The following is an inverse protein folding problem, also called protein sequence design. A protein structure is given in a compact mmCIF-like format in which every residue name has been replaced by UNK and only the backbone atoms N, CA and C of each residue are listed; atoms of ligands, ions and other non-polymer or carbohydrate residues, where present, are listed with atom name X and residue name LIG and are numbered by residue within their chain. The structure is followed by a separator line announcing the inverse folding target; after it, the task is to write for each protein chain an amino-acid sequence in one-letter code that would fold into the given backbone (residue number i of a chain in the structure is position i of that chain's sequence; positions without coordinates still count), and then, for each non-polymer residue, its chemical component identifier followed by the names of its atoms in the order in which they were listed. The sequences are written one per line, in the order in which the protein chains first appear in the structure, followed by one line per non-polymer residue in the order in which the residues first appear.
data_IF_451202233962
#
_entry.id   IF_451202233962
#
_cell.length_a   1.000
_cell.length_b   1.000
_cell.length_c   1.000
_cell.angle_alpha   90.00
_cell.angle_beta   90.00
_cell.angle_gamma   90.00
#
_symmetry.space_group_name_H-M   'P 1'
#
loop_
_entity.id
_entity.type
_entity.pdbx_description
1 polymer ?
#
# COMPACT_ATOMS: atom_id res chain seq x y z
N UNK A 1 -32.56 -2.53 15.31
CA UNK A 1 -32.58 -0.90 14.43
C UNK A 1 -30.62 -1.33 14.24
N UNK A 2 -30.07 -2.45 13.09
CA UNK A 2 -28.24 -1.81 13.20
C UNK A 2 -28.59 -0.92 11.99
N UNK A 3 -28.53 0.08 12.37
CA UNK A 3 -28.12 1.80 11.32
C UNK A 3 -26.49 0.71 10.47
N UNK A 4 -26.64 0.86 9.49
CA UNK A 4 -26.07 0.88 7.95
C UNK A 4 -24.39 1.85 8.79
N UNK A 5 -23.28 0.52 9.04
CA UNK A 5 -22.26 1.65 8.70
C UNK A 5 -22.03 2.69 8.07
N UNK A 6 -21.84 3.98 7.93
CA UNK A 6 -21.41 4.85 6.72
C UNK A 6 -20.00 4.42 6.07
N UNK A 7 -20.98 4.15 4.71
CA UNK A 7 -19.90 3.95 3.44
C UNK A 7 -18.90 4.22 3.15
N UNK A 8 -17.46 3.68 3.82
CA UNK A 8 -16.39 4.29 3.67
C UNK A 8 -16.06 5.27 2.12
N UNK A 9 -15.37 6.64 1.86
CA UNK A 9 -15.39 7.80 0.92
C UNK A 9 -14.11 7.09 0.36
N UNK A 10 -14.30 7.42 -0.95
CA UNK A 10 -12.95 6.91 -1.53
C UNK A 10 -11.80 7.15 -0.95
N UNK A 11 -11.66 8.31 -0.77
CA UNK A 11 -10.56 8.92 0.04
C UNK A 11 -10.39 8.00 1.11
N UNK A 12 -10.79 7.61 2.04
CA UNK A 12 -10.89 6.68 2.85
C UNK A 12 -9.89 5.19 2.76
N UNK A 13 -10.73 4.80 1.62
CA UNK A 13 -10.17 3.59 0.79
C UNK A 13 -9.32 3.29 0.44
N UNK A 14 -9.01 4.77 -0.66
CA UNK A 14 -7.54 4.46 -1.20
C UNK A 14 -6.32 5.03 -0.66
N UNK A 15 -6.76 4.95 0.75
CA UNK A 15 -5.76 5.57 2.64
C UNK A 15 -5.37 4.30 2.84
N UNK A 16 -6.61 3.94 3.15
CA UNK A 16 -6.26 2.40 3.75
C UNK A 16 -5.60 1.25 2.91
N UNK A 17 -5.92 1.47 1.67
CA UNK A 17 -5.68 0.46 0.74
C UNK A 17 -4.21 0.63 0.42
N UNK A 18 -3.27 1.70 0.68
CA UNK A 18 -2.26 2.08 0.41
C UNK A 18 -1.45 1.84 1.58
N UNK A 19 -1.41 2.03 2.82
CA UNK A 19 -1.59 1.27 4.16
C UNK A 19 -1.52 -0.01 4.02
N UNK A 20 -2.59 -0.69 3.49
CA UNK A 20 -2.41 -2.20 3.49
C UNK A 20 -1.33 -2.69 1.78
N UNK A 21 -1.23 -1.97 0.45
CA UNK A 21 -0.31 -2.19 0.06
C UNK A 21 0.89 -2.20 -0.22
N UNK A 22 1.12 -1.28 0.64
CA UNK A 22 3.09 -1.01 1.58
C UNK A 22 3.03 -1.87 2.46
N UNK A 23 2.36 -2.25 3.50
CA UNK A 23 3.07 -3.57 4.62
C UNK A 23 3.23 -4.93 3.33
N UNK A 24 2.23 -5.18 2.63
CA UNK A 24 2.12 -6.37 1.82
C UNK A 24 3.19 -6.35 0.83
N UNK A 25 3.70 -5.05 0.37
CA UNK A 25 4.88 -5.00 -1.17
C UNK A 25 5.93 -5.19 -0.03
N UNK A 26 6.26 -4.70 0.80
CA UNK A 26 7.86 -4.52 2.38
C UNK A 26 7.53 -5.82 2.47
N UNK A 27 6.76 -6.80 2.95
CA UNK A 27 6.59 -7.82 3.31
C UNK A 27 7.05 -8.93 2.68
N UNK A 28 6.77 -8.74 1.12
CA UNK A 28 7.14 -9.96 -0.42
C UNK A 28 8.27 -9.23 -0.82
N UNK A 29 8.57 -8.39 -1.07
CA UNK A 29 9.49 -7.83 -1.34
C UNK A 29 10.95 -8.02 -0.26
N UNK A 30 10.89 -8.18 1.05
CA UNK A 30 11.66 -8.22 2.00
C UNK A 30 12.91 -8.21 1.78
N UNK A 31 13.69 -9.52 1.05
CA UNK A 31 14.92 -9.73 0.57
C UNK A 31 15.12 -9.13 -0.44
N UNK A 32 14.60 -8.46 -1.29
CA UNK A 32 15.00 -7.56 -2.61
C UNK A 32 15.28 -6.10 -2.04
N UNK A 33 14.52 -5.44 -1.34
CA UNK A 33 14.59 -4.41 -0.51
C UNK A 33 15.98 -4.36 0.47
N UNK A 34 16.23 -5.33 0.88
CA UNK A 34 17.62 -5.44 1.89
C UNK A 34 18.69 -5.43 0.79
N UNK A 35 18.72 -6.22 -0.29
CA UNK A 35 19.21 -6.10 -1.58
C UNK A 35 19.91 -4.83 -2.16
N UNK A 36 18.78 -4.13 -2.44
CA UNK A 36 18.61 -2.53 -2.82
C UNK A 36 19.32 -1.61 -1.92
N UNK A 37 18.98 -2.13 -0.71
CA UNK A 37 19.49 -1.30 0.70
C UNK A 37 20.90 -1.68 1.03
N UNK A 38 21.07 -2.77 0.54
CA UNK A 38 22.85 -2.75 1.13
C UNK A 38 24.21 -3.00 -0.74
N UNK A 39 22.97 -2.21 -1.36
CA UNK A 39 24.06 -1.97 -2.91
C UNK A 39 24.78 -0.76 -2.27
N UNK A 40 26.26 -0.59 -2.94
CA UNK A 40 26.96 -0.03 -2.63
C UNK A 40 27.13 1.51 -3.07
N UNK A 41 25.84 1.18 -4.34
CA UNK A 41 25.31 2.60 -4.64
C UNK A 41 23.73 3.57 -4.06
N UNK A 42 23.66 2.78 -3.16
CA UNK A 42 22.30 3.22 -1.97
C UNK A 42 22.64 4.22 -1.47
N UNK A 43 22.22 5.30 -1.89
CA UNK A 43 22.26 6.64 -1.39
C UNK A 43 21.49 7.38 -0.58
N UNK A 44 21.22 8.18 0.64
CA UNK A 44 20.34 8.19 1.88
C UNK A 44 19.25 8.64 1.21
N UNK A 45 19.28 9.61 0.09
CA UNK A 45 18.67 10.17 -0.52
C UNK A 45 17.60 9.34 -1.41
N UNK A 46 18.09 8.14 -2.04
CA UNK A 46 17.42 7.19 -2.42
C UNK A 46 15.79 6.59 -2.01
N UNK A 47 16.31 6.83 -0.01
CA UNK A 47 14.90 6.27 0.41
C UNK A 47 13.35 6.80 -0.21
N UNK A 48 13.35 8.12 -0.02
CA UNK A 48 12.57 8.78 -0.74
C UNK A 48 11.91 8.34 -1.69
N UNK A 49 12.40 7.75 -2.81
CA UNK A 49 12.28 7.49 -3.88
C UNK A 49 11.84 6.22 -4.07
N UNK A 50 12.63 5.36 -3.42
CA UNK A 50 12.38 4.00 -3.17
C UNK A 50 10.54 4.00 -2.53
N UNK A 51 10.35 4.58 -1.26
CA UNK A 51 9.15 5.11 -1.02
C UNK A 51 7.75 5.56 -2.08
N UNK A 52 8.62 6.55 -2.41
CA UNK A 52 7.29 6.90 -3.60
C UNK A 52 7.19 6.23 -4.94
N UNK A 53 8.10 5.24 -5.28
CA UNK A 53 8.11 4.46 -6.18
C UNK A 53 7.15 2.98 -5.70
N UNK A 54 7.25 2.38 -4.11
CA UNK A 54 6.24 1.60 -4.01
C UNK A 54 4.92 2.14 -3.66
N UNK A 55 4.78 3.67 -3.32
CA UNK A 55 3.37 3.90 -3.19
C UNK A 55 3.06 4.13 -4.44
N UNK A 56 3.41 4.41 -5.72
CA UNK A 56 3.18 4.53 -6.86
C UNK A 56 2.80 3.30 -7.58
N UNK A 57 2.90 2.33 -7.13
CA UNK A 57 2.38 0.87 -7.56
C UNK A 57 0.82 0.63 -7.22
N UNK A 58 0.54 1.83 -6.15
CA UNK A 58 -1.33 1.49 -5.83
C UNK A 58 -1.76 1.99 -7.08
N UNK A 59 -1.43 2.84 -7.80
CA UNK A 59 -1.78 3.21 -9.39
C UNK A 59 -2.45 2.20 -10.34
N UNK A 60 -1.65 1.17 -10.09
CA UNK A 60 -2.05 0.31 -11.00
C UNK A 60 -3.84 -0.68 -10.52
N UNK A 61 -3.98 -0.61 -9.65
CA UNK A 61 -5.54 -0.47 -9.20
C UNK A 61 -6.36 0.47 -9.38
N UNK A 62 -7.37 -0.22 -10.11
CA UNK A 62 -8.83 0.79 -9.82
C UNK A 62 -9.42 1.09 -8.62
N UNK A 63 -10.53 1.94 -8.50
CA UNK A 63 -11.15 2.57 -7.28
C UNK A 63 -11.58 1.32 -6.86
N UNK A 64 -12.26 0.54 -7.82
CA UNK A 64 -13.33 -0.61 -7.41
C UNK A 64 -12.24 -1.79 -6.74
N UNK A 65 -11.11 -2.19 -7.36
CA UNK A 65 -10.29 -3.09 -6.92
C UNK A 65 -10.23 -2.65 -5.47
N UNK A 66 -9.57 -1.74 -5.16
CA UNK A 66 -9.05 -0.54 -3.97
C UNK A 66 -10.21 -1.24 -2.30
N UNK A 67 -11.56 -0.63 -3.13
CA UNK A 67 -12.12 -1.07 -2.36
C UNK A 67 -12.83 -2.37 -1.92
N UNK A 68 -12.49 -3.45 -3.08
CA UNK A 68 -12.75 -4.91 -2.76
C UNK A 68 -11.78 -5.35 -1.73
N UNK A 69 -10.37 -4.94 -1.79
CA UNK A 69 -9.17 -5.48 -1.38
C UNK A 69 -9.66 -4.62 0.30
N UNK A 70 -10.16 -3.61 0.70
CA UNK A 70 -10.09 -2.78 1.72
C UNK A 70 -11.03 -3.28 2.65
N UNK A 71 -12.51 -3.97 1.92
CA UNK A 71 -13.64 -4.31 2.56
C UNK A 71 -13.76 -5.91 2.70
N UNK A 72 -12.71 -6.74 2.05
CA UNK A 72 -12.31 -8.37 2.61
C UNK A 72 -11.56 -8.12 3.00
N UNK A 73 -10.43 -7.40 3.37
CA UNK A 73 -9.44 -7.07 4.79
C UNK A 73 -10.39 -6.76 6.16
N UNK A 74 -11.27 -5.92 6.12
CA UNK A 74 -11.95 -5.01 7.53
C UNK A 74 -12.81 -6.66 7.76
N UNK A 75 -12.78 -8.19 7.13
CA UNK A 75 -13.92 -8.73 7.19
C UNK A 75 -13.07 -10.10 8.20
N UNK A 76 -11.93 -9.77 7.84
CA UNK A 76 -10.96 -11.00 8.71
C UNK A 76 -10.56 -10.70 9.93
#
# INVERSE_FOLDING_TARGET
MTDPQPRKTDKEVSSEFTSYYLERSTKEFAEDLDKVRTADDFKNDAISVLVDALQQGTAMFSPEEQRRVVETEVTK
#
